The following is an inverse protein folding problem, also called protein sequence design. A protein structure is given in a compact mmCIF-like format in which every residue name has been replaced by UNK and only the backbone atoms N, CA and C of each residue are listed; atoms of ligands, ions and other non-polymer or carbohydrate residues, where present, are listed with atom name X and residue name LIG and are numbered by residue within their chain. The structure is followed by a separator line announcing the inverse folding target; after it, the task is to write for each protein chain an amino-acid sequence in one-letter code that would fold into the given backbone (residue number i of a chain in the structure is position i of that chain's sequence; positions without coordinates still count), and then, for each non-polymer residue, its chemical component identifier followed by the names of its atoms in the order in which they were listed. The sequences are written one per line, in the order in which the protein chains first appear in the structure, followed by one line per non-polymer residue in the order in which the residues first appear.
data_IF_482160544602
#
_entry.id   IF_482160544602
#
_cell.length_a   1.000
_cell.length_b   1.000
_cell.length_c   1.000
_cell.angle_alpha   90.00
_cell.angle_beta   90.00
_cell.angle_gamma   90.00
#
_symmetry.space_group_name_H-M   'P 1'
#
loop_
_entity.id
_entity.type
_entity.pdbx_description
1 polymer ?
#
# COMPACT_ATOMS: atom_id res chain seq x y z
N UNK A 1 -9.01 -2.36 -7.17
CA UNK A 1 -8.52 -0.59 -7.14
C UNK A 1 -7.60 -0.01 -6.01
N UNK A 2 -6.27 0.48 -6.14
CA UNK A 2 -5.03 0.54 -5.07
C UNK A 2 -6.07 2.16 -4.52
N UNK A 3 -6.42 2.19 -2.91
CA UNK A 3 -6.85 3.00 -2.24
C UNK A 3 -5.08 3.85 -1.88
N UNK A 4 -4.87 3.95 -1.81
CA UNK A 4 -2.86 4.65 -1.86
C UNK A 4 -2.71 5.70 -3.07
N UNK A 5 -2.74 4.60 -4.30
CA UNK A 5 -2.83 5.73 -5.70
C UNK A 5 -3.74 5.95 -5.86
N UNK A 6 -5.14 5.66 -5.40
CA UNK A 6 -6.49 6.43 -5.12
C UNK A 6 -6.01 8.06 -4.65
N UNK A 7 -5.62 7.99 -3.06
CA UNK A 7 -5.54 8.95 -2.11
C UNK A 7 -4.39 10.11 -2.52
N UNK A 8 -3.20 9.34 -2.83
CA UNK A 8 -1.95 9.80 -3.81
C UNK A 8 -2.71 10.95 -5.48
N UNK A 9 -3.46 10.49 -5.78
CA UNK A 9 -3.44 11.06 -7.40
C UNK A 9 -4.42 12.36 -6.94
N UNK A 10 -5.36 11.98 -5.81
CA UNK A 10 -6.51 12.95 -5.05
C UNK A 10 -5.46 14.29 -4.23
N UNK A 11 -4.23 13.99 -3.46
CA UNK A 11 -3.84 14.60 -3.28
C UNK A 11 -2.95 15.84 -4.05
N UNK A 12 -2.51 14.67 -4.98
CA UNK A 12 -1.26 15.49 -6.54
C UNK A 12 -2.97 16.73 -7.21
N UNK A 13 -3.85 16.29 -7.11
CA UNK A 13 -4.51 17.06 -8.13
C UNK A 13 -5.38 18.44 -7.31
N UNK A 14 -5.42 18.42 -6.11
CA UNK A 14 -5.63 19.64 -4.98
C UNK A 14 -4.70 19.94 -4.63
N UNK A 15 -3.41 19.58 -4.71
CA UNK A 15 -2.25 20.58 -5.16
C UNK A 15 -2.12 21.44 -6.56
N UNK A 16 -1.86 21.09 -7.75
CA UNK A 16 -2.72 21.45 -9.06
C UNK A 16 -3.68 22.76 -8.82
N UNK A 17 -4.37 22.17 -8.41
CA UNK A 17 -5.98 23.19 -8.45
C UNK A 17 -5.25 24.67 -7.16
N UNK A 18 -5.05 23.96 -6.21
CA UNK A 18 -4.05 25.33 -5.05
C UNK A 18 -2.75 26.09 -5.58
N UNK A 19 -2.29 25.46 -6.62
CA UNK A 19 -1.14 25.88 -7.40
C UNK A 19 -2.68 27.23 -8.83
N UNK A 20 -3.13 26.51 -9.56
CA UNK A 20 -3.86 27.26 -10.55
C UNK A 20 -4.40 28.57 -9.70
N UNK A 21 -5.03 28.25 -8.45
CA UNK A 21 -5.69 29.36 -7.96
C UNK A 21 -4.89 30.28 -7.53
N UNK A 22 -3.69 30.55 -7.44
CA UNK A 22 -2.58 31.54 -7.24
C UNK A 22 -2.32 32.31 -8.77
N UNK A 23 -2.26 32.11 -9.71
CA UNK A 23 -2.11 32.23 -11.12
C UNK A 23 -2.58 33.56 -10.84
N UNK A 24 -1.99 34.80 -11.73
CA UNK A 24 -2.50 36.36 -12.01
C UNK A 24 -3.67 35.85 -12.80
N UNK A 25 -4.92 36.52 -12.47
CA UNK A 25 -5.67 37.07 -13.58
C UNK A 25 -5.93 36.44 -14.92
N UNK A 26 -4.83 37.10 -15.52
CA UNK A 26 -4.90 36.60 -17.13
C UNK A 26 -3.80 35.80 -17.44
N UNK A 27 -2.99 34.87 -16.84
CA UNK A 27 -2.47 33.81 -17.03
C UNK A 27 -3.39 32.58 -16.93
N UNK A 28 -4.32 32.93 -15.72
CA UNK A 28 -5.34 31.84 -14.96
C UNK A 28 -6.16 31.42 -16.39
N UNK A 29 -7.02 32.67 -16.98
CA UNK A 29 -7.49 32.94 -17.94
C UNK A 29 -7.15 31.86 -19.24
N UNK A 30 -5.60 32.16 -19.73
CA UNK A 30 -5.42 31.68 -20.50
C UNK A 30 -4.95 30.03 -20.39
N UNK A 31 -4.48 29.77 -19.10
CA UNK A 31 -4.73 28.21 -18.19
C UNK A 31 -5.88 27.70 -18.91
N UNK A 32 -6.60 28.15 -18.07
CA UNK A 32 -8.27 27.64 -18.33
C UNK A 32 -9.07 27.33 -19.44
N UNK A 33 -8.48 28.07 -20.47
CA UNK A 33 -8.63 28.34 -21.62
C UNK A 33 -8.38 26.91 -22.17
N UNK A 34 -7.04 27.11 -22.53
CA UNK A 34 -6.31 25.86 -23.24
C UNK A 34 -6.50 24.40 -22.16
N UNK A 35 -6.67 24.34 -20.88
CA UNK A 35 -7.06 23.07 -20.07
C UNK A 35 -8.67 22.52 -20.99
N UNK A 36 -9.69 23.61 -20.76
CA UNK A 36 -11.27 23.19 -21.60
C UNK A 36 -11.14 22.93 -23.07
N UNK A 37 -10.02 23.53 -23.93
CA UNK A 37 -9.99 23.43 -25.41
C UNK A 37 -9.57 21.42 -25.44
N UNK A 38 -8.60 21.14 -24.32
CA UNK A 38 -8.00 19.56 -23.87
C UNK A 38 -9.14 18.98 -23.83
N UNK A 39 -10.45 19.52 -23.19
CA UNK A 39 -11.41 18.78 -22.73
C UNK A 39 -11.25 18.64 -21.05
N UNK A 40 -10.73 19.19 -20.66
CA UNK A 40 -10.53 19.28 -19.13
C UNK A 40 -11.12 21.14 -18.59
N UNK A 41 -12.26 20.27 -17.99
CA UNK A 41 -12.99 21.52 -16.98
C UNK A 41 -12.45 21.56 -15.85
N UNK A 42 -11.37 22.36 -15.35
CA UNK A 42 -11.02 22.98 -13.94
C UNK A 42 -12.23 23.14 -12.46
N UNK A 43 -13.18 23.45 -13.15
CA UNK A 43 -14.18 24.09 -11.93
C UNK A 43 -14.81 22.79 -12.16
N UNK A 44 -15.30 21.63 -12.99
CA UNK A 44 -16.11 20.36 -12.48
C UNK A 44 -15.16 19.81 -12.17
N UNK A 45 -14.06 19.42 -12.28
CA UNK A 45 -12.50 18.55 -11.69
C UNK A 45 -13.03 19.86 -10.11
N UNK A 46 -12.63 20.39 -9.98
CA UNK A 46 -12.94 21.15 -8.55
C UNK A 46 -13.74 20.66 -7.53
N UNK A 47 -15.38 20.92 -8.21
CA UNK A 47 -16.31 20.26 -7.65
C UNK A 47 -15.95 19.02 -7.39
N UNK A 48 -16.05 18.22 -8.31
CA UNK A 48 -16.14 16.90 -7.87
C UNK A 48 -14.71 16.04 -6.96
N UNK A 49 -13.16 17.09 -6.92
CA UNK A 49 -12.64 16.66 -5.97
C UNK A 49 -13.11 16.82 -4.40
N UNK A 50 -13.60 18.11 -4.41
CA UNK A 50 -14.44 18.18 -3.42
C UNK A 50 -15.14 17.80 -2.30
N UNK A 51 -16.09 17.17 -3.46
CA UNK A 51 -17.06 16.07 -3.55
C UNK A 51 -17.00 14.72 -2.72
N UNK A 52 -15.69 14.57 -3.55
CA UNK A 52 -14.90 13.27 -3.34
C UNK A 52 -14.46 13.26 -1.74
N UNK A 53 -13.60 14.11 -1.92
CA UNK A 53 -13.07 14.60 -0.42
C UNK A 53 -14.26 14.39 0.96
N UNK A 54 -15.13 15.30 0.54
CA UNK A 54 -16.37 15.45 1.67
C UNK A 54 -17.00 14.21 1.97
N UNK A 55 -17.17 13.31 0.94
CA UNK A 55 -17.60 12.09 0.61
C UNK A 55 -16.94 11.02 1.68
N UNK A 56 -15.41 11.45 1.03
CA UNK A 56 -14.60 10.51 2.08
C UNK A 56 -14.18 10.84 3.41
N UNK A 57 -14.58 12.13 3.96
CA UNK A 57 -14.47 12.58 5.43
C UNK A 57 -15.85 12.34 5.98
N UNK A 58 -16.99 11.85 5.44
CA UNK A 58 -18.32 11.86 5.86
C UNK A 58 -18.30 10.00 6.21
N UNK A 59 -17.44 9.63 6.09
CA UNK A 59 -17.38 7.81 6.12
C UNK A 59 -16.84 8.17 7.62
N UNK A 60 -17.76 7.21 8.55
CA UNK A 60 -17.35 7.23 9.98
C UNK A 60 -16.33 6.60 10.01
N UNK A 61 -15.10 7.05 10.55
CA UNK A 61 -14.22 6.28 11.67
C UNK A 61 -14.47 4.77 12.31
N UNK A 62 -14.19 3.86 11.41
CA UNK A 62 -14.60 2.63 12.04
C UNK A 62 -15.90 2.15 11.07
N UNK A 63 -16.29 2.64 9.88
CA UNK A 63 -17.41 2.16 9.29
C UNK A 63 -16.72 1.07 8.32
N UNK A 64 -15.76 0.80 8.14
CA UNK A 64 -14.96 -0.51 7.35
C UNK A 64 -13.50 -0.17 8.08
N UNK A 65 -13.13 -1.35 8.00
CA UNK A 65 -12.05 -2.18 8.56
C UNK A 65 -10.82 -2.87 7.38
N UNK A 66 -10.43 -1.09 6.90
CA UNK A 66 -9.45 -2.07 5.88
C UNK A 66 -8.29 -3.13 6.02
N UNK A 67 -8.93 -4.17 4.90
CA UNK A 67 -8.70 -5.89 4.89
C UNK A 67 -7.56 -5.65 3.38
N UNK A 68 -6.32 -6.06 3.59
CA UNK A 68 -5.73 -6.96 2.42
C UNK A 68 -5.48 -8.17 2.20
N UNK A 69 -5.32 -8.72 1.03
CA UNK A 69 -5.02 -10.45 1.32
C UNK A 69 -3.26 -10.26 0.47
N UNK A 70 -2.54 -10.67 0.91
CA UNK A 70 -1.10 -10.74 0.27
C UNK A 70 -0.94 -12.20 0.32
N UNK A 71 0.05 -12.45 -0.60
CA UNK A 71 0.67 -14.27 -0.47
C UNK A 71 1.14 -14.77 0.37
N UNK A 72 0.99 -15.59 1.25
CA UNK A 72 2.05 -16.28 2.06
C UNK A 72 3.81 -16.09 1.85
N UNK A 73 3.79 -15.90 0.62
CA UNK A 73 5.41 -15.63 0.24
C UNK A 73 6.31 -14.54 1.29
N UNK A 74 5.25 -13.51 1.54
CA UNK A 74 6.29 -12.37 2.74
C UNK A 74 6.44 -13.05 4.19
N UNK A 75 6.17 -14.51 4.29
CA UNK A 75 7.04 -15.43 5.57
C UNK A 75 7.59 -16.05 5.15
N UNK A 76 8.51 -16.47 6.25
CA UNK A 76 9.00 -17.65 6.22
C UNK A 76 8.33 -18.87 6.24
N UNK A 77 8.77 -19.66 6.12
CA UNK A 77 8.10 -21.22 6.44
C UNK A 77 7.69 -21.41 8.00
N UNK A 78 8.88 -21.05 8.90
CA UNK A 78 8.28 -21.25 10.25
C UNK A 78 7.50 -20.57 10.82
N UNK A 79 7.62 -19.32 9.92
CA UNK A 79 6.34 -18.16 10.01
C UNK A 79 5.16 -18.61 9.89
N UNK A 80 4.92 -19.11 8.48
CA UNK A 80 3.67 -19.49 8.10
C UNK A 80 3.28 -21.09 9.23
N UNK A 81 3.96 -21.64 9.22
CA UNK A 81 3.52 -22.68 10.66
C UNK A 81 3.21 -22.79 11.15
N UNK A 82 4.32 -21.83 12.24
CA UNK A 82 3.59 -20.76 13.45
C UNK A 82 2.43 -19.89 13.46
N UNK A 83 1.79 -19.06 12.56
CA UNK A 83 0.53 -18.60 12.23
C UNK A 83 -0.45 -19.52 12.12
N UNK A 84 0.07 -20.35 10.77
CA UNK A 84 -1.68 -21.69 11.03
C UNK A 84 -1.88 -22.06 12.02
N UNK A 85 -0.75 -22.86 12.96
CA UNK A 85 -0.60 -23.47 14.10
C UNK A 85 -1.31 -22.26 15.12
N UNK A 86 -1.36 -21.69 15.13
CA UNK A 86 -1.49 -20.30 15.98
C UNK A 86 -0.35 -20.14 17.23
N UNK A 87 0.91 -20.59 16.91
CA UNK A 87 1.56 -20.82 17.94
C UNK A 87 2.51 -19.28 18.10
N UNK A 88 1.95 -18.43 18.16
CA UNK A 88 2.49 -16.93 17.51
C UNK A 88 2.39 -15.68 19.18
N UNK A 89 2.00 -16.84 20.38
CA UNK A 89 1.62 -16.06 21.74
C UNK A 89 2.43 -14.88 22.08
N UNK A 90 4.23 -15.40 21.87
CA UNK A 90 5.30 -14.68 22.01
C UNK A 90 5.61 -13.29 21.59
N UNK A 91 5.03 -13.14 20.04
CA UNK A 91 5.34 -12.58 19.29
C UNK A 91 4.41 -10.89 18.84
N UNK A 92 3.51 -10.84 20.08
CA UNK A 92 3.40 -9.39 20.34
C UNK A 92 1.99 -9.04 19.74
N UNK A 93 1.40 -9.84 19.03
CA UNK A 93 0.72 -9.45 17.47
C UNK A 93 -0.67 -9.84 17.82
N UNK A 94 -1.87 -10.00 17.38
CA UNK A 94 -2.79 -10.43 17.09
C UNK A 94 -2.95 -11.26 15.74
N UNK A 95 -3.49 -12.37 15.87
CA UNK A 95 -3.49 -13.49 14.64
C UNK A 95 -4.39 -14.72 15.18
N UNK A 96 -5.18 -14.82 13.80
CA UNK A 96 -6.59 -15.74 13.67
C UNK A 96 -5.96 -16.79 12.79
N UNK A 97 -5.89 -17.81 13.21
CA UNK A 97 -5.21 -18.63 11.68
C UNK A 97 -6.86 -19.48 11.00
N UNK A 98 -6.49 -19.71 9.62
CA UNK A 98 -7.06 -20.00 8.40
C UNK A 98 -7.20 -21.33 7.82
N UNK A 99 -8.32 -21.51 7.06
CA UNK A 99 -7.07 -23.01 5.82
C UNK A 99 -6.24 -22.43 5.32
N UNK A 100 -6.07 -21.68 4.82
CA UNK A 100 -5.04 -21.01 3.97
C UNK A 100 -3.49 -19.89 4.34
N UNK A 101 -3.98 -19.58 5.71
CA UNK A 101 -2.64 -19.22 6.15
C UNK A 101 -3.32 -18.90 7.64
N UNK A 102 -3.22 -17.44 8.06
CA UNK A 102 -3.88 -16.48 9.00
C UNK A 102 -4.16 -15.17 8.51
N UNK A 103 -5.44 -14.72 9.30
CA UNK A 103 -5.25 -13.15 9.49
C UNK A 103 -4.66 -12.88 10.70
N UNK A 104 -4.04 -11.62 10.31
CA UNK A 104 -3.38 -10.92 11.13
C UNK A 104 -4.06 -9.27 11.50
N UNK A 105 -4.11 -8.97 12.96
CA UNK A 105 -5.04 -7.74 13.01
C UNK A 105 -3.15 -6.48 13.12
N UNK A 106 -3.43 -5.68 12.67
CA UNK A 106 -2.58 -4.32 13.15
C UNK A 106 -3.05 -3.31 13.54
N UNK A 107 -2.26 -3.06 14.67
CA UNK A 107 -3.16 -1.64 15.22
C UNK A 107 -1.75 -0.80 15.20
N UNK A 108 -2.61 0.56 15.05
CA UNK A 108 -1.41 2.08 14.77
C UNK A 108 -0.82 2.17 16.04
N UNK A 109 -1.34 1.49 17.40
CA UNK A 109 -0.45 1.77 18.51
C UNK A 109 0.42 0.96 18.90
N UNK A 110 -0.04 -0.60 18.48
CA UNK A 110 1.11 -1.44 18.79
C UNK A 110 1.96 -2.10 17.85
N UNK A 111 2.94 -2.78 18.01
CA UNK A 111 4.09 -3.15 17.52
C UNK A 111 4.57 -4.92 17.48
N UNK A 112 4.88 -5.22 16.48
CA UNK A 112 5.06 -7.08 17.28
C UNK A 112 6.67 -6.40 17.97
N UNK A 113 6.40 -7.49 19.00
CA UNK A 113 7.55 -7.88 19.82
C UNK A 113 8.93 -8.32 19.21
N UNK A 114 10.03 -8.05 19.44
CA UNK A 114 11.40 -8.36 19.20
C UNK A 114 11.58 -9.91 18.98
N UNK A 115 10.63 -10.65 19.37
CA UNK A 115 10.37 -12.24 19.06
C UNK A 115 9.88 -12.42 18.35
N UNK A 116 8.67 -11.53 17.64
CA UNK A 116 8.45 -12.05 16.30
C UNK A 116 9.15 -12.25 15.04
N UNK A 117 9.17 -13.40 14.30
CA UNK A 117 10.46 -13.54 12.79
C UNK A 117 10.17 -12.40 12.05
N UNK A 118 11.71 -11.76 11.59
CA UNK A 118 11.47 -10.33 11.07
C UNK A 118 10.43 -10.15 10.00
N UNK A 119 10.31 -11.10 9.17
CA UNK A 119 9.13 -11.09 8.03
C UNK A 119 7.71 -10.88 8.65
N UNK A 120 7.30 -11.23 9.84
CA UNK A 120 6.50 -10.64 10.27
C UNK A 120 6.39 -9.35 10.79
N UNK A 121 7.75 -8.69 11.10
CA UNK A 121 7.78 -7.36 11.40
C UNK A 121 7.67 -6.22 10.45
N UNK A 122 8.09 -6.88 9.70
CA UNK A 122 7.94 -6.22 7.68
C UNK A 122 6.48 -5.77 7.46
N UNK A 123 6.06 -7.22 7.18
CA UNK A 123 4.56 -6.91 6.88
C UNK A 123 3.66 -6.09 7.82
N UNK A 124 3.97 -6.32 8.94
CA UNK A 124 3.23 -5.48 10.05
C UNK A 124 3.31 -3.95 9.92
N UNK A 125 4.70 -4.05 10.20
CA UNK A 125 5.13 -2.38 9.91
C UNK A 125 4.78 -1.99 8.21
N UNK A 126 4.90 -2.22 6.86
CA UNK A 126 4.02 -2.43 5.94
C UNK A 126 3.09 -2.02 5.77
N UNK A 127 2.03 -2.93 6.72
CA UNK A 127 0.52 -2.92 6.62
C UNK A 127 0.40 -1.46 8.10
N UNK A 128 0.68 -1.00 8.79
CA UNK A 128 0.60 0.18 9.43
C UNK A 128 0.96 1.66 8.58
N UNK A 129 2.00 1.35 7.86
CA UNK A 129 2.48 2.78 6.88
C UNK A 129 1.68 3.15 5.79
N UNK A 130 0.61 1.65 5.85
CA UNK A 130 -0.47 2.13 4.80
C UNK A 130 -2.16 1.89 5.53
N UNK A 131 -2.23 2.47 6.85
CA UNK A 131 -3.33 2.21 7.97
C UNK A 131 -4.36 0.99 7.12
N UNK A 132 -3.90 0.21 7.12
CA UNK A 132 -4.25 -1.51 7.36
C UNK A 132 -4.72 -1.86 8.71
N UNK A 133 -6.06 -2.46 9.05
CA UNK A 133 -6.18 -2.74 9.84
C UNK A 133 -6.23 -4.56 9.99
N UNK A 134 -6.25 -4.99 8.52
CA UNK A 134 -6.24 -6.52 8.58
C UNK A 134 -5.34 -6.68 7.40
N UNK A 135 -4.27 -7.72 7.31
CA UNK A 135 -3.56 -8.56 6.41
C UNK A 135 -4.22 -9.89 6.97
N UNK A 136 -4.52 -10.29 5.50
CA UNK A 136 -4.73 -11.99 5.15
C UNK A 136 -4.18 -12.52 4.73
N UNK A 137 -3.46 -13.49 4.96
CA UNK A 137 -2.23 -14.23 4.45
C UNK A 137 -2.59 -15.51 3.80
N UNK A 138 -2.54 -15.28 1.82
CA UNK A 138 -3.08 -16.76 1.14
C UNK A 138 -2.14 -17.20 0.00
N UNK A 139 -1.80 -18.18 -0.08
CA UNK A 139 -0.96 -18.61 -1.33
C UNK A 139 -1.21 -18.37 -2.14
N UNK A 140 -2.64 -17.91 -2.86
CA UNK A 140 -2.96 -17.33 -4.33
C UNK A 140 -3.39 -15.89 -4.31
N UNK A 141 -2.62 -15.55 -3.08
CA UNK A 141 -2.95 -13.73 -3.25
C UNK A 141 -1.62 -13.30 -3.89
N UNK A 142 -1.63 -12.10 -4.18
CA UNK A 142 -0.55 -11.26 -5.15
C UNK A 142 0.34 -11.32 -4.00
N UNK A 143 2.06 -10.87 -4.55
CA UNK A 143 3.22 -10.60 -3.95
C UNK A 143 2.92 -9.01 -4.61
N UNK A 144 3.59 -8.13 -2.82
CA UNK A 144 3.12 -7.22 -2.91
C UNK A 144 4.70 -6.85 -4.01
N UNK A 145 5.03 -5.43 -4.58
CA UNK A 145 5.97 -4.87 -5.03
C UNK A 145 6.56 -4.14 -3.98
N UNK A 146 8.00 -4.43 -3.42
CA UNK A 146 8.29 -3.97 -2.27
C UNK A 146 7.93 -4.20 -1.02
N UNK A 147 7.10 -4.89 -0.69
CA UNK A 147 7.71 -6.12 0.74
C UNK A 147 8.54 -7.15 0.28
N UNK A 148 9.43 -7.47 0.95
CA UNK A 148 10.24 -8.64 1.40
C UNK A 148 9.31 -10.04 0.59
N UNK A 149 10.20 -10.99 0.55
CA UNK A 149 9.78 -12.23 -0.16
C UNK A 149 10.86 -13.44 0.64
N UNK A 150 10.24 -14.46 1.15
CA UNK A 150 11.26 -15.51 1.92
C UNK A 150 11.25 -16.68 1.80
N UNK A 151 10.13 -17.20 0.62
CA UNK A 151 9.98 -18.38 -0.58
C UNK A 151 10.08 -19.70 0.17
N UNK A 152 10.45 -20.78 -0.05
CA UNK A 152 10.66 -22.06 0.28
C UNK A 152 12.07 -22.08 0.82
N UNK A 153 13.28 -21.46 -0.03
CA UNK A 153 14.31 -21.50 0.33
C UNK A 153 15.02 -20.64 1.18
N UNK A 154 15.09 -20.76 2.18
CA UNK A 154 15.52 -20.33 3.68
C UNK A 154 17.16 -19.83 2.87
N UNK A 155 17.64 -18.97 2.20
CA UNK A 155 18.73 -17.96 1.84
C UNK A 155 19.12 -17.06 1.00
N UNK A 156 19.12 -15.89 1.20
CA UNK A 156 20.12 -14.85 0.23
C UNK A 156 18.63 -13.70 -0.36
N UNK A 157 18.72 -13.14 0.55
CA UNK A 157 17.80 -11.47 -0.26
C UNK A 157 17.80 -11.78 -2.09
N UNK A 158 16.58 -11.78 -2.69
CA UNK A 158 16.75 -11.49 -4.24
C UNK A 158 16.70 -9.84 -4.12
N UNK A 159 17.35 -9.31 -3.98
CA UNK A 159 17.68 -7.94 -5.03
C UNK A 159 17.66 -7.88 -5.84
N UNK A 160 16.74 -7.41 -6.51
CA UNK A 160 16.18 -7.50 -8.39
C UNK A 160 17.91 -7.21 -8.60
N UNK A 161 18.58 -7.25 -9.04
CA UNK A 161 19.52 -6.56 -10.33
C UNK A 161 18.96 -5.99 -11.72
N UNK A 162 18.65 -4.55 -11.50
CA UNK A 162 18.42 -3.66 -12.83
C UNK A 162 19.70 -4.14 -12.80
N UNK A 163 19.82 -4.10 -14.60
CA UNK A 163 20.77 -4.76 -15.34
C UNK A 163 21.89 -3.47 -15.40
N UNK A 164 23.42 -4.38 -16.36
CA UNK A 164 23.90 -4.15 -17.20
C UNK A 164 24.48 -5.28 -17.87
N UNK A 165 24.30 -5.60 -19.37
CA UNK A 165 24.95 -6.49 -19.81
C UNK A 165 26.10 -5.96 -20.30
N UNK A 166 26.99 -6.15 -20.39
CA UNK A 166 28.58 -5.87 -21.15
C UNK A 166 28.47 -6.73 -22.25
N UNK A 167 28.52 -6.17 -23.87
CA UNK A 167 28.80 -6.79 -25.17
C UNK A 167 30.15 -7.33 -25.14
N UNK A 168 29.57 -8.72 -25.34
CA UNK A 168 31.12 -9.50 -26.23
C UNK A 168 31.88 -8.67 -27.09
N UNK A 169 32.62 -8.69 -27.08
CA UNK A 169 34.40 -8.62 -27.74
C UNK A 169 35.33 -9.55 -27.75
N UNK A 170 35.04 -10.54 -28.53
CA UNK A 170 36.18 -10.65 -29.52
C UNK A 170 37.58 -11.31 -28.94
N UNK A 171 37.45 -12.91 -29.79
CA UNK A 171 39.04 -13.36 -30.10
C UNK A 171 38.72 -14.33 -31.34
#
# INVERSE_FOLDING_TARGET
MNIEKTATLLGQLKTILGVFEQLPPKSRELVEGTLKFNGLDVVLIARNVCKVKHSLESIPAGAFEPLVAISTEHLTPGAREALSQGNCDTWGVISYPNEYGAFLHVSPHTSPSPAAPQCVQEVYQWAQDRFLIWVKFDPDAECIAGLPSYGEDDDELKASPEGIEPASSEH
#
